data_IF_682034977553
#
_entry.id   IF_682034977553
#
_cell.length_a   1.000
_cell.length_b   1.000
_cell.length_c   1.000
_cell.angle_alpha   90.00
_cell.angle_beta   90.00
_cell.angle_gamma   90.00
#
_symmetry.space_group_name_H-M   'P 1'
#
loop_
_entity.id
_entity.type
_entity.pdbx_description
1 polymer ?
#
# COMPACT_ATOMS: atom_id res chain seq x y z
N UNK A 1 -20.03 12.51 -18.29
CA UNK A 1 -18.65 12.72 -17.59
C UNK A 1 -19.01 12.43 -16.14
N UNK A 2 -18.46 12.03 -15.19
CA UNK A 2 -19.52 11.68 -13.81
C UNK A 2 -18.32 12.66 -12.96
N UNK A 3 -18.47 13.60 -12.56
CA UNK A 3 -17.53 14.83 -11.70
C UNK A 3 -17.53 14.65 -10.40
N UNK A 4 -17.20 14.40 -9.75
CA UNK A 4 -16.77 13.78 -8.32
C UNK A 4 -16.14 15.44 -7.37
N UNK A 5 -17.30 16.46 -7.02
CA UNK A 5 -16.53 17.38 -5.70
C UNK A 5 -16.28 16.74 -4.61
N UNK A 6 -15.12 16.86 -4.56
CA UNK A 6 -13.83 17.05 -3.21
C UNK A 6 -13.66 18.28 -3.10
N UNK A 7 -13.93 18.16 -1.62
CA UNK A 7 -13.73 19.22 -0.71
C UNK A 7 -12.06 18.69 0.53
N UNK A 8 -10.61 19.33 -0.49
CA UNK A 8 -9.97 18.90 -0.02
C UNK A 8 -9.19 19.87 0.42
N UNK A 9 -9.00 20.17 2.00
CA UNK A 9 -7.95 21.27 3.33
C UNK A 9 -7.49 21.95 2.02
N UNK A 10 -7.06 23.35 2.01
CA UNK A 10 -6.36 23.68 1.50
C UNK A 10 -4.44 23.67 1.76
N UNK A 11 -4.39 23.10 2.53
CA UNK A 11 -2.37 22.46 2.31
C UNK A 11 -2.76 21.72 1.44
N UNK A 12 -3.50 20.23 1.49
CA UNK A 12 -3.57 19.89 0.41
C UNK A 12 -4.04 20.02 -0.99
N UNK A 13 -4.46 20.74 -1.25
CA UNK A 13 -4.68 21.11 -2.69
C UNK A 13 -3.86 21.79 -2.95
N UNK A 14 -2.86 22.78 -1.90
CA UNK A 14 -1.66 23.60 -2.68
C UNK A 14 -0.67 23.00 -2.94
N UNK A 15 -0.49 21.23 -2.07
CA UNK A 15 0.96 20.61 -2.16
C UNK A 15 0.38 19.68 -3.47
N UNK A 16 -0.65 19.28 -3.88
CA UNK A 16 -1.20 18.75 -5.21
C UNK A 16 -1.10 20.01 -6.69
N UNK A 17 -1.65 21.25 -6.53
CA UNK A 17 -1.12 22.12 -7.32
C UNK A 17 0.01 22.22 -7.17
N UNK A 18 1.12 22.45 -6.46
CA UNK A 18 2.66 22.30 -6.49
C UNK A 18 3.38 21.57 -7.60
N UNK A 19 2.59 19.75 -6.64
CA UNK A 19 3.22 18.62 -7.64
C UNK A 19 2.71 18.69 -9.17
N UNK A 20 1.39 19.06 -9.05
CA UNK A 20 1.23 19.01 -10.70
C UNK A 20 1.95 20.00 -11.70
N UNK A 21 2.31 20.84 -11.35
CA UNK A 21 2.70 22.28 -11.93
C UNK A 21 4.56 21.57 -12.23
N UNK A 22 5.36 20.45 -11.06
CA UNK A 22 6.17 20.07 -11.00
C UNK A 22 6.56 19.15 -12.38
N UNK A 23 5.31 18.12 -12.62
CA UNK A 23 5.06 17.10 -13.48
C UNK A 23 4.54 17.63 -14.66
N UNK A 24 4.34 19.13 -15.23
CA UNK A 24 3.66 19.30 -16.35
C UNK A 24 2.44 18.48 -16.70
N UNK A 25 1.42 18.25 -15.21
CA UNK A 25 0.30 17.74 -15.40
C UNK A 25 -1.06 18.58 -14.65
N UNK A 26 -1.96 17.98 -15.23
CA UNK A 26 -3.55 18.35 -14.68
C UNK A 26 -3.71 18.29 -12.57
N UNK A 27 -4.33 19.10 -11.83
CA UNK A 27 -4.33 18.41 -10.75
C UNK A 27 -5.51 17.37 -10.74
N UNK A 28 -6.63 17.31 -12.14
CA UNK A 28 -7.24 16.36 -12.07
C UNK A 28 -6.45 15.22 -12.93
N UNK A 29 -5.60 15.16 -13.07
CA UNK A 29 -5.05 14.12 -13.66
C UNK A 29 -4.30 13.45 -12.90
N UNK A 30 -3.35 14.29 -11.99
CA UNK A 30 -2.96 13.67 -10.70
C UNK A 30 -3.28 12.81 -9.67
N UNK A 31 -4.81 13.49 -9.07
CA UNK A 31 -5.40 13.00 -8.53
C UNK A 31 -6.41 11.84 -8.70
N UNK A 32 -6.50 11.56 -10.07
CA UNK A 32 -6.69 10.40 -11.03
C UNK A 32 -6.07 9.17 -10.68
N UNK A 33 -4.88 9.45 -11.23
CA UNK A 33 -3.20 8.60 -10.80
C UNK A 33 -3.43 7.98 -9.58
N UNK A 34 -3.42 9.48 -8.29
CA UNK A 34 -3.20 8.88 -7.20
C UNK A 34 -4.25 8.25 -6.47
N UNK A 35 -5.57 8.08 -6.55
CA UNK A 35 -6.85 7.66 -6.41
C UNK A 35 -6.13 6.33 -6.87
N UNK A 36 -6.41 6.24 -8.31
CA UNK A 36 -6.26 4.65 -8.80
C UNK A 36 -4.86 3.98 -8.24
N UNK A 37 -3.72 4.35 -7.67
CA UNK A 37 -2.76 4.09 -7.30
C UNK A 37 -3.31 3.13 -5.36
N UNK A 38 -4.23 4.64 -5.02
CA UNK A 38 -4.70 4.11 -3.64
C UNK A 38 -5.72 2.77 -3.90
N UNK A 39 -6.66 2.63 -5.01
CA UNK A 39 -7.91 2.08 -4.63
C UNK A 39 -6.66 0.44 -5.45
N UNK A 40 -5.69 0.64 -6.31
CA UNK A 40 -4.68 -0.65 -6.02
C UNK A 40 -4.59 -1.40 -5.36
N UNK A 41 -3.82 -0.74 -4.75
CA UNK A 41 -2.85 -0.69 -2.93
C UNK A 41 -3.90 -1.28 -2.37
N UNK A 42 -5.21 -0.60 -2.20
CA UNK A 42 -6.38 -1.33 -0.94
C UNK A 42 -6.42 -2.59 -1.30
N UNK A 43 -6.97 -2.52 -2.44
CA UNK A 43 -7.65 -4.18 -3.67
C UNK A 43 -6.33 -5.23 -2.87
N UNK A 44 -4.97 -5.08 -2.97
CA UNK A 44 -4.15 -6.00 -2.76
C UNK A 44 -4.04 -6.38 -1.56
N UNK A 45 -3.72 -5.51 -0.67
CA UNK A 45 -3.84 -5.07 0.83
C UNK A 45 -5.14 -6.43 1.39
N UNK A 46 -6.50 -6.52 0.81
CA UNK A 46 -7.53 -6.50 1.14
C UNK A 46 -7.43 -7.78 1.00
N UNK A 47 -7.30 -7.95 0.09
CA UNK A 47 -6.76 -9.34 -0.76
C UNK A 47 -6.07 -10.47 -0.12
N UNK A 48 -4.96 -9.60 0.21
CA UNK A 48 -3.89 -10.29 0.72
C UNK A 48 -3.91 -10.75 2.43
N UNK A 49 -4.63 -9.81 2.99
CA UNK A 49 -5.25 -10.42 4.55
C UNK A 49 -6.26 -11.10 4.28
N UNK A 50 -7.27 -11.58 3.36
CA UNK A 50 -7.96 -12.60 3.32
C UNK A 50 -7.24 -13.57 2.78
N UNK A 51 -6.94 -13.71 2.18
CA UNK A 51 -5.74 -14.95 2.05
C UNK A 51 -5.14 -15.38 2.98
N UNK A 52 -4.68 -14.19 3.59
CA UNK A 52 -3.75 -14.88 4.91
C UNK A 52 -4.39 -15.76 5.98
N UNK A 53 -5.79 -14.71 6.36
CA UNK A 53 -6.85 -15.19 6.93
C UNK A 53 -7.16 -16.92 6.58
N UNK A 54 -7.45 -16.92 5.32
CA UNK A 54 -7.85 -18.33 4.84
C UNK A 54 -7.11 -19.63 5.05
N UNK A 55 -4.95 -19.00 4.74
CA UNK A 55 -4.19 -20.08 5.01
C UNK A 55 -4.29 -19.85 6.60
N UNK A 56 -4.27 -19.27 7.54
CA UNK A 56 -4.35 -19.56 8.64
C UNK A 56 -5.31 -20.45 9.30
N UNK A 57 -6.97 -20.04 8.78
CA UNK A 57 -7.79 -21.21 9.25
C UNK A 57 -7.49 -22.55 8.44
N UNK A 58 -6.78 -22.57 7.59
CA UNK A 58 -6.20 -23.91 6.84
C UNK A 58 -5.34 -24.68 7.87
N UNK A 59 -4.97 -24.18 8.77
CA UNK A 59 -3.68 -24.14 9.96
C UNK A 59 -2.43 -24.40 9.11
N UNK A 60 -2.28 -23.64 7.69
CA UNK A 60 -1.01 -23.23 7.17
C UNK A 60 0.14 -22.67 7.50
N UNK A 61 0.21 -22.75 9.10
CA UNK A 61 1.40 -21.84 9.34
C UNK A 61 2.91 -22.43 9.23
N UNK A 62 3.33 -21.56 8.85
CA UNK A 62 4.94 -22.53 9.06
C UNK A 62 5.64 -23.03 10.10
N UNK A 63 6.48 -24.04 9.61
CA UNK A 63 6.57 -24.78 10.54
C UNK A 63 7.73 -24.28 11.81
N UNK A 64 7.96 -24.63 12.85
CA UNK A 64 9.07 -24.48 14.14
C UNK A 64 10.86 -24.51 13.11
N UNK A 65 10.55 -25.39 12.11
CA UNK A 65 11.99 -25.48 11.76
C UNK A 65 11.98 -24.79 10.70
N UNK A 66 11.05 -24.09 9.67
CA UNK A 66 11.33 -23.00 9.12
C UNK A 66 11.17 -21.63 9.65
N UNK A 67 10.36 -21.62 10.48
CA UNK A 67 10.81 -20.05 11.52
C UNK A 67 12.12 -20.02 12.09
N UNK A 68 12.70 -21.62 12.39
CA UNK A 68 14.04 -21.17 13.23
C UNK A 68 15.14 -20.88 11.98
N UNK A 69 14.91 -21.86 10.61
CA UNK A 69 15.92 -21.17 9.57
C UNK A 69 15.62 -19.65 8.88
N UNK A 70 14.56 -19.42 9.48
CA UNK A 70 14.28 -17.69 8.88
C UNK A 70 15.48 -17.03 9.74
N UNK A 71 14.47 -17.54 11.33
CA UNK A 71 15.60 -16.99 12.36
C UNK A 71 17.11 -16.64 12.42
N UNK A 72 17.88 -17.81 12.05
CA UNK A 72 19.43 -18.19 11.99
C UNK A 72 19.41 -17.29 10.70
N UNK A 73 18.83 -17.34 9.45
CA UNK A 73 19.19 -16.48 8.00
C UNK A 73 18.95 -15.29 8.76
N UNK A 74 18.14 -14.14 9.03
CA UNK A 74 18.13 -12.99 9.52
C UNK A 74 18.81 -12.40 10.57
N UNK A 75 18.45 -13.09 11.74
CA UNK A 75 19.20 -12.28 12.98
C UNK A 75 20.21 -12.97 13.87
N UNK A 76 20.96 -13.91 12.96
CA UNK A 76 22.30 -14.56 13.45
C UNK A 76 23.22 -13.64 13.29
N UNK A 77 23.37 -12.86 12.61
CA UNK A 77 24.42 -11.45 12.11
C UNK A 77 24.51 -10.65 13.02
N UNK A 78 23.57 -10.32 14.24
CA UNK A 78 23.53 -9.49 15.21
C UNK A 78 23.34 -9.80 16.84
N UNK A 79 24.22 -11.30 16.64
CA UNK A 79 23.67 -11.39 18.27
C UNK A 79 25.72 -11.64 18.77
N UNK A 80 26.16 -10.96 18.79
CA UNK A 80 27.54 -10.77 19.01
C UNK A 80 27.74 -9.06 20.01
#
# INVERSE_FOLDING_TARGET
MTGISLHLPEDLSNALANLAKTNDQSVSDLVMDVLRDYIEHERTLTAQIELAVKEANQGKFATDDQVAAMRARRWSRNAG
#
